data_IF_060663956698
#
_entry.id   IF_060663956698
#
_cell.length_a   1.000
_cell.length_b   1.000
_cell.length_c   1.000
_cell.angle_alpha   90.00
_cell.angle_beta   90.00
_cell.angle_gamma   90.00
#
_symmetry.space_group_name_H-M   'P 1'
#
loop_
_entity.id
_entity.type
_entity.pdbx_description
1 polymer ?
#
# COMPACT_ATOMS: atom_id res chain seq x y z
N UNK A 1 23.04 20.45 -26.68
CA UNK A 1 22.97 19.41 -25.35
C UNK A 1 22.21 20.18 -24.01
N UNK A 2 22.44 21.37 -23.42
CA UNK A 2 22.45 21.75 -22.12
C UNK A 2 20.52 21.56 -22.20
N UNK A 3 19.59 21.53 -23.07
CA UNK A 3 18.43 21.62 -22.85
C UNK A 3 18.03 20.09 -23.03
N UNK A 4 18.78 19.13 -23.00
CA UNK A 4 18.45 17.91 -23.42
C UNK A 4 18.48 17.65 -21.77
N UNK A 5 19.75 18.08 -21.08
CA UNK A 5 19.96 17.56 -19.69
C UNK A 5 19.11 18.12 -19.05
N UNK A 6 17.98 19.04 -19.27
CA UNK A 6 17.55 19.74 -18.20
C UNK A 6 15.55 19.01 -18.47
N UNK A 7 15.76 18.81 -19.81
CA UNK A 7 14.76 18.16 -19.87
C UNK A 7 14.41 16.32 -19.28
N UNK A 8 15.34 15.90 -19.51
CA UNK A 8 15.84 14.33 -19.21
C UNK A 8 15.33 13.76 -17.53
N UNK A 9 15.82 15.40 -16.36
CA UNK A 9 15.76 14.54 -15.27
C UNK A 9 13.91 14.97 -14.40
N UNK A 10 13.29 15.94 -15.56
CA UNK A 10 12.24 16.24 -14.63
C UNK A 10 11.27 15.05 -15.60
N UNK A 11 11.59 14.29 -16.63
CA UNK A 11 10.88 13.62 -17.25
C UNK A 11 11.15 12.58 -15.60
N UNK A 12 12.19 11.79 -15.85
CA UNK A 12 12.68 10.63 -14.61
C UNK A 12 11.78 11.10 -13.35
N UNK A 13 12.02 12.25 -12.72
CA UNK A 13 10.70 13.01 -11.72
C UNK A 13 9.55 12.20 -11.47
N UNK A 14 8.48 12.61 -12.61
CA UNK A 14 7.13 12.17 -12.96
C UNK A 14 6.90 10.86 -12.67
N UNK A 15 8.38 10.20 -13.46
CA UNK A 15 7.83 8.65 -13.06
C UNK A 15 7.98 7.86 -11.75
N UNK A 16 8.61 8.62 -10.96
CA UNK A 16 9.35 8.40 -9.66
C UNK A 16 7.82 8.40 -9.03
N UNK A 17 6.78 9.44 -9.14
CA UNK A 17 5.94 9.23 -8.33
C UNK A 17 4.19 8.61 -8.19
N UNK A 18 4.59 7.92 -9.36
CA UNK A 18 3.32 6.12 -9.82
C UNK A 18 3.61 5.86 -8.78
N UNK A 19 4.02 5.23 -7.88
CA UNK A 19 4.66 4.44 -6.97
C UNK A 19 4.15 4.22 -5.60
N UNK A 20 2.95 5.08 -5.65
CA UNK A 20 1.66 4.76 -4.65
C UNK A 20 0.99 3.28 -4.28
N UNK A 21 1.58 3.14 -3.17
CA UNK A 21 0.25 2.04 -2.27
C UNK A 21 -0.52 2.82 -2.07
N UNK A 22 -2.26 2.59 -2.82
CA UNK A 22 -2.98 2.87 -1.81
C UNK A 22 -3.63 1.70 -0.49
N UNK A 23 -3.40 2.42 0.61
CA UNK A 23 -4.19 1.43 1.54
C UNK A 23 -5.67 2.31 1.68
N UNK A 24 -6.07 0.91 0.69
CA UNK A 24 -7.46 0.65 0.65
C UNK A 24 -7.99 -0.12 2.42
N UNK A 25 -8.55 0.73 3.29
CA UNK A 25 -9.52 0.26 3.87
C UNK A 25 -11.03 0.92 2.62
N UNK A 26 -11.89 -0.25 2.55
CA UNK A 26 -12.67 -0.28 1.70
C UNK A 26 -13.86 0.65 2.63
N UNK A 27 -15.30 0.93 2.35
CA UNK A 27 -16.06 2.05 3.02
C UNK A 27 -16.22 1.60 4.35
N UNK A 28 -16.12 0.99 4.79
CA UNK A 28 -16.11 0.38 6.36
C UNK A 28 -14.93 1.37 7.07
N UNK A 29 -13.66 1.91 6.59
CA UNK A 29 -12.93 2.40 7.64
C UNK A 29 -12.18 1.27 8.35
N UNK A 30 -12.35 0.05 7.85
CA UNK A 30 -11.69 -1.21 8.70
C UNK A 30 -10.68 -1.78 8.07
N UNK A 31 -9.25 -2.09 8.72
CA UNK A 31 -8.14 -2.80 8.10
C UNK A 31 -9.18 -3.92 7.52
N UNK A 32 -9.35 -4.47 6.07
CA UNK A 32 -9.67 -6.31 5.49
C UNK A 32 -8.55 -7.08 6.57
N UNK A 33 -8.81 -7.95 6.76
CA UNK A 33 -7.97 -9.13 8.00
C UNK A 33 -6.97 -9.91 6.93
N UNK A 34 -7.02 -9.53 5.87
CA UNK A 34 -5.80 -9.56 5.07
C UNK A 34 -4.59 -9.09 4.81
N UNK A 35 -4.95 -7.57 5.40
CA UNK A 35 -4.29 -6.86 5.52
C UNK A 35 -3.66 -6.38 6.87
N UNK A 36 -4.45 -6.63 7.53
CA UNK A 36 -3.90 -6.82 9.13
C UNK A 36 -3.34 -7.78 9.69
N UNK A 37 -3.46 -9.12 8.95
CA UNK A 37 -2.36 -10.55 9.05
C UNK A 37 -1.13 -10.22 8.02
N UNK A 38 -1.18 -9.24 7.44
CA UNK A 38 0.36 -8.94 6.90
C UNK A 38 1.13 -7.96 7.58
N UNK A 39 0.08 -6.68 8.00
CA UNK A 39 0.73 -5.60 9.09
C UNK A 39 1.67 -6.63 10.74
N UNK A 40 1.13 -7.31 10.97
CA UNK A 40 1.08 -8.20 12.14
C UNK A 40 2.25 -9.65 11.82
N UNK A 41 2.48 -9.92 10.58
CA UNK A 41 3.45 -10.92 10.32
C UNK A 41 2.96 -12.01 10.39
N UNK A 42 1.70 -12.68 10.66
CA UNK A 42 1.12 -13.49 11.13
C UNK A 42 0.58 -14.80 10.26
N UNK A 43 1.01 -16.22 10.50
CA UNK A 43 0.92 -16.71 9.14
C UNK A 43 -0.74 -17.26 8.76
N UNK A 44 -1.34 -17.15 10.18
CA UNK A 44 -2.61 -17.79 9.69
C UNK A 44 -3.87 -16.04 9.59
N UNK A 45 -4.45 -15.86 8.89
CA UNK A 45 -5.72 -14.92 8.85
C UNK A 45 -6.90 -15.21 9.47
N UNK A 46 -7.05 -16.48 10.64
CA UNK A 46 -7.89 -17.07 11.23
C UNK A 46 -8.01 -15.77 12.57
N UNK A 47 -7.27 -15.07 12.72
CA UNK A 47 -7.40 -14.80 14.20
C UNK A 47 -8.13 -13.25 14.36
N UNK A 48 -8.03 -12.85 12.57
CA UNK A 48 -7.97 -11.46 11.93
C UNK A 48 -9.66 -11.85 11.64
N UNK A 49 -9.99 -12.82 11.28
CA UNK A 49 -11.58 -12.88 10.34
C UNK A 49 -12.94 -12.52 12.01
N UNK A 50 -13.88 -11.87 11.50
CA UNK A 50 -15.20 -11.24 12.09
C UNK A 50 -15.41 -12.30 13.03
N UNK A 51 -15.29 -12.20 14.34
CA UNK A 51 -16.31 -12.99 15.31
C UNK A 51 -15.15 -14.20 16.01
N UNK A 52 -13.50 -13.88 15.36
CA UNK A 52 -12.66 -14.63 15.97
C UNK A 52 -11.68 -14.02 17.31
N UNK A 53 -11.58 -12.88 17.54
CA UNK A 53 -11.41 -12.03 18.75
C UNK A 53 -12.02 -12.35 20.10
N UNK A 54 -13.18 -12.99 20.40
CA UNK A 54 -13.69 -13.50 21.60
C UNK A 54 -13.74 -14.80 21.70
N UNK A 55 -12.78 -16.03 21.39
CA UNK A 55 -12.54 -16.93 21.88
C UNK A 55 -11.05 -17.01 22.39
#
# INVERSE_FOLDING_TARGET
MRKICLVLPLICMVFLTSCYTTRTAGNSGKVPPGQAKKAVGAKSAKPFAPGQRNK
#
